data_IF_792535695242
#
_entry.id   IF_792535695242
#
_cell.length_a   1.000
_cell.length_b   1.000
_cell.length_c   1.000
_cell.angle_alpha   90.00
_cell.angle_beta   90.00
_cell.angle_gamma   90.00
#
_symmetry.space_group_name_H-M   'P 1'
#
loop_
_entity.id
_entity.type
_entity.pdbx_description
1 polymer ?
#
# COMPACT_ATOMS: atom_id res chain seq x y z
N UNK A 1 -44.59 -42.90 -3.12
CA UNK A 1 -43.27 -42.54 -3.93
C UNK A 1 -42.88 -41.16 -3.10
N UNK A 2 -43.94 -40.48 -3.28
CA UNK A 2 -44.16 -39.27 -3.07
C UNK A 2 -44.09 -38.80 -1.36
N UNK A 3 -44.75 -39.74 -0.59
CA UNK A 3 -44.99 -39.52 0.83
C UNK A 3 -43.47 -40.18 1.30
N UNK A 4 -42.55 -40.08 1.24
CA UNK A 4 -41.21 -40.72 1.16
C UNK A 4 -40.16 -39.58 1.04
N UNK A 5 -40.56 -39.15 -0.14
CA UNK A 5 -39.95 -37.94 -0.95
C UNK A 5 -40.39 -36.46 0.31
N UNK A 6 -41.10 -36.19 0.53
CA UNK A 6 -41.61 -35.22 2.16
C UNK A 6 -41.34 -35.64 2.92
N UNK A 7 -40.96 -36.62 3.55
CA UNK A 7 -40.68 -37.48 4.65
C UNK A 7 -39.06 -37.09 4.45
N UNK A 8 -38.35 -37.17 3.62
CA UNK A 8 -37.06 -36.74 3.78
C UNK A 8 -36.58 -35.56 3.45
N UNK A 9 -37.58 -35.10 2.62
CA UNK A 9 -37.59 -33.16 2.96
C UNK A 9 -37.66 -32.76 4.15
N UNK A 10 -38.87 -32.98 5.15
CA UNK A 10 -39.12 -32.83 6.19
C UNK A 10 -37.55 -32.94 7.65
N UNK A 11 -36.91 -34.59 7.07
CA UNK A 11 -36.11 -34.80 8.03
C UNK A 11 -34.68 -34.02 7.86
N UNK A 12 -34.51 -33.36 6.61
CA UNK A 12 -33.75 -32.45 6.03
C UNK A 12 -33.61 -31.19 6.81
N UNK A 13 -34.96 -30.93 6.74
CA UNK A 13 -35.33 -29.48 7.11
C UNK A 13 -35.05 -29.57 9.24
N UNK A 14 -35.10 -31.16 9.68
CA UNK A 14 -35.05 -30.88 11.70
C UNK A 14 -33.17 -30.72 11.55
N UNK A 15 -32.55 -31.05 10.75
CA UNK A 15 -30.96 -31.18 10.59
C UNK A 15 -30.56 -29.36 11.20
N UNK A 16 -31.48 -28.20 10.69
CA UNK A 16 -30.87 -26.72 10.61
C UNK A 16 -30.49 -26.07 11.73
N UNK A 17 -29.97 -26.77 13.24
CA UNK A 17 -30.23 -26.05 14.49
C UNK A 17 -28.21 -26.74 14.52
N UNK A 18 -27.07 -26.47 13.90
CA UNK A 18 -26.02 -26.88 13.85
C UNK A 18 -25.43 -26.43 15.38
N UNK A 19 -24.42 -26.95 15.68
CA UNK A 19 -23.68 -26.47 17.51
C UNK A 19 -23.49 -24.42 17.36
N UNK A 20 -23.07 -23.98 15.81
CA UNK A 20 -22.77 -22.82 15.82
C UNK A 20 -23.94 -21.80 16.20
N UNK A 21 -25.02 -21.96 15.66
CA UNK A 21 -26.49 -21.62 15.58
C UNK A 21 -26.79 -21.60 17.20
N UNK A 22 -26.78 -22.76 18.04
CA UNK A 22 -27.13 -22.95 19.58
C UNK A 22 -26.42 -21.73 20.18
N UNK A 23 -24.53 -22.00 19.81
CA UNK A 23 -23.70 -20.79 20.59
C UNK A 23 -23.99 -19.57 20.17
N UNK A 24 -24.73 -19.58 19.00
CA UNK A 24 -24.64 -17.94 18.50
C UNK A 24 -26.12 -17.37 19.09
N UNK A 25 -26.85 -18.44 19.70
CA UNK A 25 -28.13 -17.92 20.53
C UNK A 25 -28.10 -17.77 21.64
N UNK A 26 -27.18 -18.48 22.02
CA UNK A 26 -27.31 -18.53 23.82
C UNK A 26 -26.80 -17.40 24.22
N UNK A 27 -27.20 -16.92 25.67
CA UNK A 27 -27.15 -16.29 26.47
C UNK A 27 -25.66 -16.56 27.50
N UNK A 28 -25.28 -18.16 27.84
CA UNK A 28 -23.70 -17.97 28.39
C UNK A 28 -22.91 -18.03 27.26
N UNK A 29 -21.46 -17.04 27.96
CA UNK A 29 -20.51 -16.94 27.13
C UNK A 29 -19.29 -17.73 26.92
N UNK A 30 -19.54 -18.97 28.22
CA UNK A 30 -18.66 -20.10 28.55
C UNK A 30 -18.90 -21.12 26.79
N UNK A 31 -20.09 -21.49 26.35
CA UNK A 31 -20.58 -21.72 25.22
C UNK A 31 -20.22 -21.36 23.82
N UNK A 32 -20.36 -19.73 24.11
CA UNK A 32 -19.56 -19.13 22.84
C UNK A 32 -18.30 -19.10 22.68
N UNK A 33 -17.33 -19.21 23.68
CA UNK A 33 -16.34 -19.14 23.81
C UNK A 33 -15.60 -20.75 23.35
N UNK A 34 -16.56 -21.53 23.98
CA UNK A 34 -15.69 -23.27 23.79
C UNK A 34 -16.33 -23.42 21.89
N UNK A 35 -17.15 -22.47 21.57
CA UNK A 35 -17.82 -22.50 20.09
C UNK A 35 -16.42 -21.59 18.88
N UNK A 36 -15.83 -20.47 19.99
CA UNK A 36 -15.07 -19.36 18.92
C UNK A 36 -13.70 -20.42 18.60
N UNK A 37 -12.96 -21.50 20.19
CA UNK A 37 -11.78 -21.89 19.93
C UNK A 37 -12.00 -22.82 19.27
N UNK A 38 -13.09 -23.91 18.63
CA UNK A 38 -13.24 -24.30 17.58
C UNK A 38 -13.63 -24.25 16.18
N UNK A 39 -13.55 -22.89 15.94
CA UNK A 39 -14.22 -22.30 14.94
C UNK A 39 -12.71 -21.76 14.35
N UNK A 40 -11.80 -21.22 15.67
CA UNK A 40 -10.38 -20.67 14.94
C UNK A 40 -9.71 -22.20 14.68
N UNK A 41 -9.94 -23.05 15.27
CA UNK A 41 -9.03 -24.42 14.74
C UNK A 41 -9.55 -24.58 13.45
N UNK A 42 -10.51 -24.42 12.93
CA UNK A 42 -10.96 -24.61 11.84
C UNK A 42 -10.88 -23.57 10.76
N UNK A 43 -10.52 -22.76 11.03
CA UNK A 43 -10.38 -21.61 10.27
C UNK A 43 -11.39 -20.42 9.82
N UNK A 44 -12.70 -21.21 10.41
CA UNK A 44 -14.10 -20.61 10.38
C UNK A 44 -14.05 -18.97 10.66
N UNK A 45 -13.11 -18.28 10.75
CA UNK A 45 -12.84 -16.73 11.19
C UNK A 45 -14.03 -15.88 11.19
N UNK A 46 -15.38 -15.53 9.98
CA UNK A 46 -15.90 -14.59 10.47
C UNK A 46 -17.07 -15.15 11.10
N UNK A 47 -17.15 -16.58 11.61
CA UNK A 47 -18.20 -17.40 12.20
C UNK A 47 -17.37 -16.53 13.66
N UNK A 48 -16.00 -16.92 13.60
CA UNK A 48 -15.89 -16.77 14.99
C UNK A 48 -15.75 -15.03 15.53
N UNK A 49 -15.26 -14.42 14.65
CA UNK A 49 -16.04 -12.83 14.55
C UNK A 49 -17.13 -12.51 15.04
N UNK A 50 -18.57 -13.32 14.53
CA UNK A 50 -19.82 -12.65 14.88
C UNK A 50 -19.93 -13.04 16.08
N UNK A 51 -19.48 -14.38 16.94
CA UNK A 51 -19.60 -14.59 18.65
C UNK A 51 -18.33 -13.95 19.00
N UNK A 52 -17.77 -12.74 19.05
CA UNK A 52 -16.54 -11.97 19.39
C UNK A 52 -17.28 -10.84 19.54
N UNK A 53 -18.09 -10.11 18.42
CA UNK A 53 -18.46 -9.20 18.73
C UNK A 53 -19.77 -9.18 19.85
N UNK A 54 -20.52 -10.28 20.27
CA UNK A 54 -20.94 -10.54 21.06
C UNK A 54 -20.57 -10.48 22.38
N UNK A 55 -19.07 -11.13 22.76
CA UNK A 55 -18.74 -11.43 23.79
C UNK A 55 -17.57 -10.42 24.45
N UNK A 56 -16.26 -9.77 23.49
CA UNK A 56 -15.62 -9.04 23.68
C UNK A 56 -15.94 -7.64 24.86
N UNK A 57 -17.28 -7.15 24.49
CA UNK A 57 -17.46 -6.29 25.59
C UNK A 57 -18.03 -6.77 26.73
N UNK A 58 -18.08 -7.57 27.04
CA UNK A 58 -18.55 -8.52 28.60
C UNK A 58 -16.92 -8.75 29.21
N UNK A 59 -16.06 -8.97 28.61
CA UNK A 59 -14.60 -9.20 29.07
C UNK A 59 -13.90 -8.48 29.48
N UNK A 60 -14.31 -6.90 29.26
CA UNK A 60 -13.13 -5.78 29.44
C UNK A 60 -13.04 -5.95 31.13
N UNK A 61 -11.44 -5.75 31.21
CA UNK A 61 -10.62 -5.56 32.71
C UNK A 61 -10.95 -6.55 33.26
N UNK A 62 -11.17 -8.01 32.44
CA UNK A 62 -11.00 -9.07 33.00
C UNK A 62 -9.41 -9.89 32.90
N UNK A 63 -8.97 -10.94 33.37
CA UNK A 63 -8.22 -11.95 33.35
C UNK A 63 -7.80 -12.53 31.62
N UNK A 64 -9.08 -12.61 30.95
CA UNK A 64 -9.50 -13.36 29.96
C UNK A 64 -9.18 -12.07 28.59
N UNK A 65 -9.76 -10.61 29.30
CA UNK A 65 -9.17 -9.82 28.52
C UNK A 65 -8.44 -9.73 27.11
N UNK A 66 -7.36 -9.93 27.75
CA UNK A 66 -6.05 -9.72 26.67
C UNK A 66 -5.97 -11.17 25.37
N UNK A 67 -6.05 -12.23 26.28
CA UNK A 67 -6.37 -13.53 25.20
C UNK A 67 -7.13 -13.46 24.12
N UNK A 68 -8.59 -12.66 24.63
CA UNK A 68 -9.51 -12.65 23.55
C UNK A 68 -9.42 -11.39 22.33
N UNK A 69 -8.82 -10.46 22.98
CA UNK A 69 -8.82 -9.71 22.72
C UNK A 69 -7.59 -9.25 21.29
N UNK A 70 -6.62 -10.63 21.43
CA UNK A 70 -5.58 -10.48 20.44
C UNK A 70 -6.49 -11.73 19.46
N UNK A 71 -7.44 -12.69 19.69
CA UNK A 71 -7.43 -13.18 19.42
C UNK A 71 -8.30 -12.87 17.63
N UNK A 72 -9.59 -12.18 18.77
CA UNK A 72 -10.32 -11.74 18.18
C UNK A 72 -9.68 -10.11 16.89
N UNK A 73 -8.78 -9.32 16.97
CA UNK A 73 -8.18 -8.71 15.80
C UNK A 73 -7.55 -9.91 14.98
N UNK A 74 -6.81 -10.50 15.40
CA UNK A 74 -5.96 -12.02 14.28
C UNK A 74 -7.59 -12.28 13.12
N UNK A 75 -8.69 -12.99 14.24
CA UNK A 75 -9.63 -13.95 13.34
C UNK A 75 -10.17 -12.12 12.06
N UNK A 76 -10.37 -10.99 12.46
CA UNK A 76 -10.61 -10.06 11.89
C UNK A 76 -9.47 -9.58 10.55
N UNK A 77 -8.54 -9.88 11.13
CA UNK A 77 -7.35 -10.04 9.94
C UNK A 77 -7.68 -11.07 9.25
N UNK A 78 -7.72 -12.01 9.71
CA UNK A 78 -8.36 -13.35 8.29
C UNK A 78 -9.44 -13.33 7.57
N UNK A 79 -10.02 -12.30 8.07
CA UNK A 79 -11.48 -12.30 7.25
C UNK A 79 -11.56 -10.88 6.10
N UNK A 80 -10.34 -10.17 6.28
CA UNK A 80 -9.67 -9.49 5.37
C UNK A 80 -10.40 -7.82 5.96
N UNK A 81 -11.05 -7.52 7.07
CA UNK A 81 -11.75 -6.68 7.99
C UNK A 81 -10.29 -5.48 8.64
N UNK A 82 -9.43 -5.43 7.12
CA UNK A 82 -8.37 -4.60 8.13
C UNK A 82 -8.26 -3.35 8.59
N UNK A 83 -9.57 -2.68 8.45
CA UNK A 83 -9.94 -1.42 9.35
C UNK A 83 -10.26 -1.81 11.04
N UNK A 84 -11.55 -2.74 11.14
CA UNK A 84 -11.70 -3.24 12.40
C UNK A 84 -10.32 -3.97 13.15
N UNK A 85 -9.28 -4.79 12.28
CA UNK A 85 -8.38 -5.54 12.40
C UNK A 85 -7.05 -4.36 13.26
N UNK A 86 -7.18 -3.35 12.33
CA UNK A 86 -5.87 -2.21 13.03
C UNK A 86 -6.40 -1.65 13.61
N UNK A 87 -7.93 -1.37 13.87
CA UNK A 87 -8.18 -0.11 15.33
C UNK A 87 -7.72 -2.00 16.72
N UNK A 88 -8.65 -2.66 16.44
CA UNK A 88 -8.11 -4.24 17.76
C UNK A 88 -7.04 -4.09 18.02
N UNK A 89 -6.23 -4.44 17.08
CA UNK A 89 -4.39 -4.59 17.52
C UNK A 89 -3.92 -3.23 17.91
N UNK A 90 -4.23 -2.19 17.76
CA UNK A 90 -4.05 -0.43 18.41
C UNK A 90 -4.75 -0.14 19.79
N UNK A 91 -5.14 -0.64 19.76
CA UNK A 91 -6.26 -1.04 21.11
C UNK A 91 -5.64 -1.78 21.88
N UNK A 92 -5.12 -3.09 21.25
CA UNK A 92 -4.74 -3.92 22.12
C UNK A 92 -3.03 -3.46 22.85
N UNK A 93 -2.67 -3.18 22.18
CA UNK A 93 -0.95 -2.24 22.29
C UNK A 93 -1.57 -1.29 23.18
N UNK A 94 -2.61 -0.25 23.30
CA UNK A 94 -2.70 0.48 24.45
C UNK A 94 -3.44 0.42 25.66
N UNK A 95 -3.99 -1.05 25.60
CA UNK A 95 -4.87 -1.23 26.82
C UNK A 95 -3.40 -2.80 27.58
N UNK A 96 -2.40 -3.32 27.17
CA UNK A 96 -1.88 -4.19 27.34
C UNK A 96 -0.37 -3.88 27.37
N UNK A 97 -0.05 -2.68 27.67
CA UNK A 97 1.34 -2.47 27.35
C UNK A 97 2.78 -3.36 28.13
N UNK A 98 2.27 -4.54 29.30
CA UNK A 98 3.13 -4.71 29.70
C UNK A 98 3.10 -6.17 29.12
N UNK A 99 2.22 -6.60 28.11
CA UNK A 99 1.63 -7.70 27.72
C UNK A 99 3.63 -8.50 26.22
N UNK A 100 3.30 -9.49 26.43
CA UNK A 100 4.53 -10.69 25.53
C UNK A 100 4.06 -10.59 24.20
N UNK A 101 2.46 -10.30 23.80
CA UNK A 101 2.29 -10.18 22.41
C UNK A 101 1.87 -8.38 21.80
N UNK A 102 2.37 -7.53 22.57
CA UNK A 102 2.85 -6.45 22.19
C UNK A 102 3.49 -5.78 20.95
N UNK A 103 4.24 -6.49 20.62
CA UNK A 103 4.99 -6.17 19.72
C UNK A 103 4.32 -6.82 18.33
N UNK A 104 4.36 -7.80 18.70
CA UNK A 104 3.12 -8.56 17.54
C UNK A 104 2.14 -7.54 17.09
N UNK A 105 1.15 -7.53 17.73
CA UNK A 105 -0.33 -6.32 17.65
C UNK A 105 0.49 -5.22 17.37
N UNK A 106 1.87 -4.55 17.76
CA UNK A 106 2.09 -2.92 16.98
C UNK A 106 2.15 -3.34 15.53
N UNK A 107 2.95 -4.40 14.92
CA UNK A 107 3.59 -4.94 13.50
C UNK A 107 1.81 -5.19 12.59
N UNK A 108 0.73 -6.09 13.36
CA UNK A 108 -0.23 -6.70 12.90
C UNK A 108 -1.26 -5.28 12.56
N UNK A 109 -1.35 -4.09 13.43
CA UNK A 109 -1.94 -3.56 13.44
C UNK A 109 -1.45 -2.34 11.79
N UNK A 110 -0.30 -2.66 12.00
CA UNK A 110 0.73 -1.80 10.80
C UNK A 110 0.48 -2.71 9.75
N UNK A 111 0.51 -3.61 10.01
CA UNK A 111 0.16 -4.48 8.72
C UNK A 111 -1.53 -4.37 8.16
N UNK A 112 -2.25 -4.49 8.70
CA UNK A 112 -3.51 -4.10 8.19
C UNK A 112 -3.91 -2.95 7.56
N UNK A 113 -2.97 -1.59 8.18
CA UNK A 113 -2.91 -0.10 7.43
C UNK A 113 -2.14 -0.60 6.10
N UNK A 114 -1.26 -1.18 6.05
CA UNK A 114 -0.70 -1.89 4.48
C UNK A 114 -1.44 -2.02 3.70
N UNK A 115 -2.21 -2.94 4.05
CA UNK A 115 -3.76 -3.62 3.14
C UNK A 115 -4.84 -2.76 3.05
N UNK A 116 -4.96 -1.96 3.47
CA UNK A 116 -5.63 -1.15 2.98
C UNK A 116 -5.15 -0.24 1.88
N UNK A 117 -4.18 0.23 1.50
CA UNK A 117 -3.36 1.11 0.78
C UNK A 117 -3.82 0.49 -1.09
N UNK A 118 -4.28 1.09 -1.50
CA UNK A 118 -4.78 1.14 -2.94
C UNK A 118 -4.07 0.95 -3.91
N UNK A 119 -4.50 0.43 -4.76
CA UNK A 119 -2.62 0.39 -5.98
C UNK A 119 -2.75 2.17 -6.17
N UNK A 120 -1.90 2.32 -7.34
CA UNK A 120 -1.14 3.41 -7.10
C UNK A 120 -1.76 4.46 -8.22
N UNK A 121 -2.83 4.10 -9.14
CA UNK A 121 -3.84 4.72 -9.85
C UNK A 121 -4.79 5.41 -8.95
N UNK A 122 -4.89 5.25 -7.64
CA UNK A 122 -6.02 5.83 -6.75
C UNK A 122 -5.82 6.50 -5.70
N UNK A 123 -5.94 7.06 -5.01
CA UNK A 123 -5.96 7.99 -3.80
C UNK A 123 -5.00 7.14 -3.17
N UNK A 124 -3.62 7.86 -2.76
CA UNK A 124 -2.74 7.13 -1.43
C UNK A 124 -2.89 7.97 -0.16
N UNK A 125 -3.62 8.22 0.60
CA UNK A 125 -4.18 8.39 1.72
C UNK A 125 -4.12 7.39 2.42
N UNK A 126 -4.55 6.35 2.26
CA UNK A 126 -4.20 4.69 2.92
C UNK A 126 -2.50 4.44 2.97
N UNK A 127 -2.29 4.41 1.95
CA UNK A 127 -0.43 4.50 1.63
C UNK A 127 0.35 5.32 2.91
N UNK A 128 -0.50 6.80 2.77
CA UNK A 128 0.51 7.14 4.20
C UNK A 128 0.16 7.49 5.29
N UNK A 129 -1.03 6.92 5.49
CA UNK A 129 -1.01 6.26 6.64
C UNK A 129 -0.69 4.67 6.95
N UNK A 130 0.23 4.07 6.19
CA UNK A 130 -0.05 2.53 6.22
C UNK A 130 1.90 3.02 6.61
N UNK A 131 2.41 3.99 5.62
CA UNK A 131 3.59 4.92 6.16
C UNK A 131 3.93 4.83 7.42
N UNK A 132 2.89 5.57 8.03
CA UNK A 132 3.19 6.41 8.63
C UNK A 132 3.49 5.13 10.22
N UNK A 133 2.35 3.80 10.40
CA UNK A 133 2.07 3.02 11.22
C UNK A 133 3.08 2.33 11.11
N UNK A 134 3.75 2.11 10.09
CA UNK A 134 4.95 1.14 10.06
C UNK A 134 6.03 1.51 10.92
N UNK A 135 6.32 2.87 10.27
CA UNK A 135 7.23 3.70 11.07
C UNK A 135 7.18 3.66 12.17
N UNK A 136 5.95 4.16 12.89
CA UNK A 136 5.84 3.78 14.76
C UNK A 136 5.97 2.66 15.26
N UNK A 137 6.04 1.63 14.13
CA UNK A 137 6.58 0.30 14.84
C UNK A 137 7.66 -0.05 14.75
N UNK A 138 8.67 0.59 13.55
CA UNK A 138 9.72 0.63 13.31
C UNK A 138 10.85 1.24 14.54
N UNK A 139 9.89 2.19 14.59
CA UNK A 139 11.04 3.41 15.57
C UNK A 139 10.67 2.83 17.06
N UNK A 140 9.74 1.64 17.27
CA UNK A 140 9.40 1.31 18.57
C UNK A 140 10.25 0.57 18.97
N UNK A 141 10.36 -0.91 17.76
CA UNK A 141 11.18 -1.94 17.73
C UNK A 141 12.50 -1.88 16.77
N UNK A 142 13.26 -1.27 16.53
CA UNK A 142 13.95 -1.09 15.83
C UNK A 142 14.94 -2.67 15.84
N UNK A 143 14.94 -3.03 16.27
CA UNK A 143 15.27 -4.95 17.05
C UNK A 143 14.55 -5.64 16.81
N UNK A 144 13.17 -5.42 16.37
CA UNK A 144 12.34 -6.60 16.59
C UNK A 144 12.00 -7.45 15.74
N UNK A 145 11.35 -8.91 16.15
CA UNK A 145 11.03 -9.99 15.32
C UNK A 145 10.24 -9.45 13.94
N UNK A 146 9.86 -8.29 13.79
CA UNK A 146 9.04 -7.77 12.52
C UNK A 146 9.77 -6.62 11.81
N UNK A 147 10.93 -6.15 12.22
CA UNK A 147 11.35 -5.04 12.05
C UNK A 147 11.85 -5.49 10.48
N UNK A 148 12.32 -6.31 10.16
CA UNK A 148 12.78 -6.97 8.21
C UNK A 148 11.59 -6.24 7.50
N UNK A 149 10.81 -7.47 8.04
CA UNK A 149 9.53 -7.06 7.26
C UNK A 149 8.48 -6.03 7.04
N UNK A 150 8.59 -5.01 8.33
CA UNK A 150 8.12 -3.87 8.39
C UNK A 150 8.77 -2.81 7.05
N UNK A 151 10.04 -3.10 7.33
CA UNK A 151 11.14 -2.36 6.04
C UNK A 151 10.68 -2.88 4.66
N UNK A 152 10.60 -3.60 4.69
CA UNK A 152 9.96 -4.50 3.36
C UNK A 152 8.99 -3.73 2.85
N UNK A 153 7.87 -3.66 3.75
CA UNK A 153 6.44 -3.17 3.52
C UNK A 153 6.76 -1.71 3.22
N UNK A 154 7.81 -0.85 4.08
CA UNK A 154 7.46 0.09 3.96
C UNK A 154 8.46 0.68 2.33
N UNK A 155 9.54 0.01 1.72
CA UNK A 155 9.90 -0.15 0.71
C UNK A 155 8.80 -0.47 -0.55
N UNK A 156 8.15 -1.07 -0.35
CA UNK A 156 6.94 -1.34 -1.27
C UNK A 156 6.05 -0.27 -1.62
N UNK A 157 5.48 0.20 0.05
CA UNK A 157 4.67 1.70 -0.13
C UNK A 157 5.40 2.43 -0.85
N UNK A 158 6.56 3.16 -0.74
CA UNK A 158 7.56 3.85 -1.21
C UNK A 158 7.61 3.55 -3.05
N UNK A 159 7.66 2.74 -3.23
CA UNK A 159 7.85 2.17 -4.65
C UNK A 159 5.86 2.87 -5.42
N UNK A 160 5.24 2.25 -4.56
CA UNK A 160 4.23 2.39 -5.04
C UNK A 160 3.78 4.26 -5.17
N UNK A 161 3.96 4.67 -4.43
CA UNK A 161 4.31 6.70 -4.50
C UNK A 161 5.21 7.25 -5.57
N UNK A 162 6.55 5.98 -5.60
CA UNK A 162 7.14 7.14 -7.06
C UNK A 162 6.78 6.03 -8.03
N UNK A 163 5.67 5.79 -8.06
CA UNK A 163 5.47 5.14 -9.35
C UNK A 163 4.29 6.17 -9.84
N UNK A 164 3.35 6.37 -8.72
CA UNK A 164 2.37 7.03 -9.08
C UNK A 164 3.05 8.57 -9.55
N UNK A 165 3.98 8.99 -8.83
CA UNK A 165 4.30 10.61 -9.05
C UNK A 165 5.14 10.38 -10.80
N UNK A 166 5.89 9.19 -10.77
CA UNK A 166 6.77 8.81 -12.50
C UNK A 166 5.29 9.16 -13.57
N UNK A 167 4.29 8.24 -13.19
CA UNK A 167 3.22 8.23 -13.91
C UNK A 167 1.99 9.00 -14.38
N UNK A 168 2.25 10.01 -13.44
CA UNK A 168 2.04 11.73 -13.79
C UNK A 168 2.72 12.55 -14.44
N UNK A 169 3.62 12.11 -14.36
CA UNK A 169 4.49 13.10 -15.11
C UNK A 169 4.90 12.73 -16.59
N UNK A 170 4.92 11.19 -17.00
CA UNK A 170 4.91 10.49 -18.40
C UNK A 170 3.44 10.98 -19.13
N UNK A 171 2.87 10.84 -18.20
CA UNK A 171 1.31 10.61 -18.83
C UNK A 171 1.23 12.01 -19.34
N UNK A 172 1.58 13.92 -18.82
CA UNK A 172 1.55 14.69 -19.17
C UNK A 172 2.54 14.92 -20.59
N UNK A 173 4.07 14.30 -20.00
CA UNK A 173 4.69 13.67 -21.66
C UNK A 173 4.22 13.19 -22.64
N UNK A 174 3.22 12.17 -22.55
CA UNK A 174 2.61 11.52 -23.56
C UNK A 174 1.78 12.11 -24.23
N UNK A 175 0.98 13.34 -23.35
CA UNK A 175 -0.02 13.82 -23.75
C UNK A 175 0.38 15.31 -24.57
N UNK A 176 1.53 15.07 -24.82
CA UNK A 176 2.22 16.32 -25.44
C UNK A 176 2.81 18.05 -24.60
N UNK A 177 2.04 17.19 -23.27
CA UNK A 177 2.16 18.84 -22.17
C UNK A 177 3.36 19.15 -21.62
N UNK A 178 4.38 19.52 -22.38
CA UNK A 178 5.61 19.53 -22.04
C UNK A 178 5.71 20.64 -20.68
N UNK A 179 5.10 21.31 -20.54
CA UNK A 179 5.81 22.32 -19.67
C UNK A 179 4.85 21.25 -17.76
N UNK A 180 4.24 21.35 -17.53
CA UNK A 180 3.41 20.44 -16.70
C UNK A 180 4.73 19.36 -16.59
N UNK A 181 5.20 18.50 -17.71
CA UNK A 181 5.37 17.23 -17.36
C UNK A 181 7.04 17.68 -17.29
N UNK A 182 7.47 18.42 -17.43
CA UNK A 182 9.27 19.13 -17.18
C UNK A 182 9.11 19.21 -15.70
N UNK A 183 7.81 20.26 -15.27
CA UNK A 183 7.81 20.71 -13.81
C UNK A 183 7.73 19.06 -13.01
N UNK A 184 6.85 18.52 -13.28
CA UNK A 184 6.86 17.69 -12.76
C UNK A 184 7.84 16.46 -12.13
N UNK A 185 8.78 16.51 -13.48
CA UNK A 185 9.65 15.51 -13.57
C UNK A 185 10.22 16.18 -12.71
N UNK A 186 11.16 17.61 -12.61
CA UNK A 186 11.79 17.88 -11.70
C UNK A 186 11.53 18.01 -11.02
N UNK A 187 10.00 18.11 -10.23
CA UNK A 187 9.75 17.69 -8.78
C UNK A 187 9.71 16.52 -8.64
N UNK A 188 9.60 15.26 -9.38
CA UNK A 188 9.81 14.03 -9.44
C UNK A 188 11.35 13.66 -8.49
N UNK A 189 12.05 13.97 -9.57
CA UNK A 189 13.72 14.16 -9.15
C UNK A 189 14.51 14.63 -7.60
N UNK A 190 13.47 15.34 -7.13
CA UNK A 190 14.08 16.10 -6.01
C UNK A 190 13.46 15.40 -4.74
N UNK A 191 11.96 15.09 -4.97
CA UNK A 191 11.26 14.58 -3.72
C UNK A 191 11.31 12.67 -3.63
N UNK A 192 11.88 12.26 -4.61
CA UNK A 192 11.85 10.87 -4.92
C UNK A 192 13.50 9.88 -5.47
N UNK A 193 14.54 10.83 -4.81
CA UNK A 193 16.18 10.60 -5.03
C UNK A 193 16.51 9.12 -5.30
N UNK A 194 16.05 8.41 -4.38
CA UNK A 194 16.42 6.90 -4.45
C UNK A 194 14.99 6.24 -5.26
N UNK A 195 14.36 6.70 -5.97
CA UNK A 195 13.71 5.93 -6.60
C UNK A 195 14.14 5.15 -7.72
N UNK A 196 14.20 3.93 -8.02
CA UNK A 196 14.05 3.00 -9.42
C UNK A 196 13.79 3.95 -10.91
N UNK A 197 12.81 4.71 -10.66
CA UNK A 197 12.23 5.86 -11.58
C UNK A 197 13.10 6.94 -12.04
N UNK A 198 14.59 6.82 -11.78
CA UNK A 198 15.18 7.76 -11.80
C UNK A 198 15.83 8.52 -13.25
N UNK A 199 16.09 7.47 -13.64
CA UNK A 199 16.93 7.90 -14.68
C UNK A 199 15.86 7.90 -16.02
N UNK A 200 14.88 6.81 -16.31
CA UNK A 200 13.67 7.01 -16.99
C UNK A 200 13.00 8.89 -16.84
N UNK A 201 13.42 8.87 -15.30
CA UNK A 201 12.42 10.71 -14.95
C UNK A 201 12.79 11.65 -15.71
N UNK A 202 14.75 11.25 -15.57
CA UNK A 202 15.47 12.53 -16.21
C UNK A 202 15.40 12.26 -17.27
N UNK A 203 15.50 11.04 -18.41
CA UNK A 203 15.32 11.58 -19.88
C UNK A 203 14.15 12.22 -20.08
N UNK A 204 12.98 11.64 -19.66
CA UNK A 204 11.76 12.12 -19.90
C UNK A 204 12.02 13.60 -19.84
N UNK A 205 12.69 14.02 -18.91
CA UNK A 205 12.57 15.20 -18.65
C UNK A 205 13.70 16.51 -19.78
N UNK A 206 14.45 15.47 -20.27
CA UNK A 206 15.57 15.83 -21.40
C UNK A 206 14.37 15.89 -22.98
N UNK A 207 14.07 14.59 -22.91
CA UNK A 207 12.80 14.90 -23.95
C UNK A 207 12.01 15.93 -24.02
N UNK A 208 10.82 16.27 -22.76
CA UNK A 208 10.00 16.93 -22.46
C UNK A 208 10.56 18.42 -22.82
N UNK A 209 11.82 18.96 -23.06
CA UNK A 209 12.43 20.10 -22.60
C UNK A 209 13.01 20.40 -24.46
N UNK A 210 13.57 19.37 -24.60
CA UNK A 210 13.14 19.00 -26.40
C UNK A 210 12.27 19.65 -27.08
N UNK A 211 11.41 19.09 -27.28
CA UNK A 211 9.99 19.21 -27.26
C UNK A 211 9.22 20.32 -27.15
N UNK A 212 9.30 20.39 -25.87
CA UNK A 212 8.77 22.22 -25.71
C UNK A 212 9.75 23.56 -26.35
N UNK A 213 10.56 23.20 -26.67
CA UNK A 213 11.91 24.42 -27.12
C UNK A 213 11.36 24.10 -29.02
N UNK A 214 11.46 23.23 -29.25
CA UNK A 214 10.66 22.79 -30.74
C UNK A 214 9.41 23.62 -31.12
N UNK A 215 8.36 23.53 -30.06
CA UNK A 215 7.22 24.20 -30.05
C UNK A 215 7.12 25.47 -29.71
N UNK A 216 8.49 26.08 -29.50
CA UNK A 216 8.40 27.54 -29.26
C UNK A 216 8.27 28.56 -29.87
N UNK A 217 8.27 29.62 -29.68
CA UNK A 217 8.47 30.78 -30.82
C UNK A 217 10.26 30.75 -31.10
N UNK A 218 10.38 31.14 -31.75
CA UNK A 218 12.01 31.86 -32.49
C UNK A 218 13.09 31.87 -31.31
N UNK A 219 12.55 33.10 -30.71
CA UNK A 219 13.42 34.11 -29.92
C UNK A 219 13.75 32.73 -28.51
N UNK A 220 12.66 31.98 -28.28
CA UNK A 220 12.80 31.19 -27.04
C UNK A 220 13.31 30.11 -27.23
N UNK A 221 13.39 29.30 -28.61
CA UNK A 221 14.26 28.33 -28.89
C UNK A 221 15.54 27.92 -27.83
N UNK A 222 16.31 28.73 -28.44
CA UNK A 222 17.44 28.67 -28.23
C UNK A 222 17.87 28.55 -26.52
N UNK A 223 17.86 29.64 -25.92
CA UNK A 223 17.65 28.95 -24.37
C UNK A 223 16.86 28.07 -23.60
N UNK A 224 15.80 27.34 -24.15
CA UNK A 224 14.94 26.56 -23.90
C UNK A 224 15.86 24.98 -24.10
N UNK A 225 16.44 25.02 -25.78
CA UNK A 225 17.68 23.94 -26.00
C UNK A 225 18.76 24.05 -25.17
N UNK A 226 19.29 25.25 -24.69
CA UNK A 226 20.59 25.04 -23.44
C UNK A 226 20.40 24.87 -22.53
N UNK A 227 18.94 24.75 -21.97
CA UNK A 227 18.27 24.12 -20.67
C UNK A 227 18.41 22.32 -20.67
N UNK A 228 18.00 21.83 -22.13
CA UNK A 228 17.49 20.43 -22.84
C UNK A 228 19.24 19.96 -22.68
N UNK A 229 20.28 20.72 -23.12
CA UNK A 229 21.76 20.52 -23.01
C UNK A 229 22.23 20.12 -21.77
N UNK A 230 21.81 21.41 -20.33
CA UNK A 230 21.74 21.11 -19.11
C UNK A 230 21.76 20.04 -18.42
N UNK A 231 20.12 19.45 -18.92
CA UNK A 231 19.40 18.19 -18.38
C UNK A 231 20.16 16.94 -19.15
N UNK A 232 20.60 17.06 -20.13
CA UNK A 232 21.15 15.80 -20.79
C UNK A 232 23.16 15.41 -19.92
N UNK A 233 23.71 16.85 -19.79
CA UNK A 233 25.17 16.61 -19.01
C UNK A 233 24.28 16.20 -17.79
N UNK A 234 23.31 16.56 -17.17
CA UNK A 234 23.46 15.80 -15.85
C UNK A 234 22.78 14.21 -15.74
N UNK A 235 22.33 14.01 -17.13
CA UNK A 235 21.97 12.70 -17.08
C UNK A 235 23.34 11.66 -17.07
N UNK A 236 24.00 12.17 -18.39
CA UNK A 236 25.30 11.27 -18.78
C UNK A 236 26.08 11.23 -17.60
N UNK A 237 26.32 12.18 -17.04
CA UNK A 237 27.12 12.14 -15.91
C UNK A 237 26.50 10.95 -14.84
N UNK A 238 25.46 10.70 -14.32
CA UNK A 238 25.09 9.98 -13.17
C UNK A 238 24.07 8.82 -14.03
N UNK A 239 24.14 8.64 -15.20
CA UNK A 239 23.40 7.44 -15.32
C UNK A 239 24.54 6.93 -16.71
N UNK A 240 25.59 6.98 -17.03
CA UNK A 240 26.09 6.17 -17.75
C UNK A 240 25.48 5.22 -18.66
N UNK A 241 25.47 4.09 -18.03
CA UNK A 241 25.56 2.97 -18.66
C UNK A 241 23.56 2.83 -18.70
N UNK A 242 22.81 3.75 -18.79
CA UNK A 242 21.27 3.59 -18.55
C UNK A 242 20.91 3.18 -19.88
N UNK A 243 19.83 2.41 -20.17
CA UNK A 243 18.96 1.99 -21.32
C UNK A 243 18.97 3.22 -22.05
N UNK A 244 18.43 4.47 -21.81
CA UNK A 244 18.20 5.63 -22.62
C UNK A 244 19.31 6.19 -22.71
N UNK A 245 20.49 5.97 -22.99
CA UNK A 245 21.99 6.55 -23.32
C UNK A 245 21.63 7.05 -25.10
N UNK A 246 21.66 5.94 -25.37
CA UNK A 246 21.57 6.15 -27.09
C UNK A 246 20.05 7.23 -27.54
N UNK A 247 19.14 6.70 -26.78
CA UNK A 247 17.88 8.16 -27.30
C UNK A 247 18.20 9.57 -26.52
N UNK A 248 18.92 9.42 -25.54
CA UNK A 248 19.36 10.68 -24.85
C UNK A 248 20.60 11.61 -26.07
N UNK A 249 21.61 10.65 -26.40
CA UNK A 249 22.58 11.02 -27.28
C UNK A 249 22.41 11.58 -28.73
N UNK A 250 21.08 10.97 -29.15
CA UNK A 250 20.41 11.49 -30.50
C UNK A 250 19.24 12.48 -30.54
N UNK A 251 19.05 12.79 -28.83
CA UNK A 251 18.08 14.18 -28.62
C UNK A 251 19.44 15.35 -28.74
N UNK A 252 20.79 15.29 -27.98
CA UNK A 252 21.50 16.16 -28.56
C UNK A 252 22.31 16.42 -29.56
N UNK A 253 22.29 15.29 -30.32
CA UNK A 253 22.82 15.67 -31.90
C UNK A 253 22.29 16.27 -32.41
N UNK A 254 20.47 16.32 -32.75
CA UNK A 254 19.53 17.01 -32.99
C UNK A 254 19.56 18.48 -32.63
N UNK A 255 20.19 18.71 -31.03
CA UNK A 255 20.22 20.00 -30.45
C UNK A 255 20.92 20.56 -31.26
N UNK A 256 22.41 20.16 -31.45
CA UNK A 256 23.70 20.67 -32.01
C UNK A 256 23.19 20.39 -33.66
N UNK A 257 22.36 20.07 -34.31
CA UNK A 257 22.23 20.30 -35.74
C UNK A 257 21.08 21.43 -35.89
N UNK A 258 20.29 21.20 -34.94
CA UNK A 258 19.28 22.30 -34.92
C UNK A 258 20.15 24.27 -35.17
N UNK A 259 21.42 24.71 -33.78
CA UNK A 259 22.13 25.34 -33.54
C UNK A 259 22.68 25.58 -34.73
N UNK A 260 23.53 24.57 -35.26
CA UNK A 260 24.28 24.88 -36.41
C UNK A 260 23.77 25.70 -37.72
N UNK A 261 22.57 24.75 -38.14
CA UNK A 261 21.30 25.34 -39.37
C UNK A 261 21.38 27.06 -38.84
N UNK A 262 20.82 26.94 -37.49
CA UNK A 262 20.21 28.06 -37.17
C UNK A 262 20.93 29.32 -36.98
N UNK A 263 22.63 29.12 -36.89
CA UNK A 263 23.33 29.98 -36.54
C UNK A 263 23.75 30.53 -35.05
N UNK A 264 22.58 29.39 -34.05
CA UNK A 264 22.77 29.76 -32.47
C UNK A 264 23.61 29.02 -31.70
#
# INVERSE_FOLDING_TARGET
>A
MKNYIVLLLLAIMAVSCGPYQTALKSTDNEVKLAMIDTLLKREKYSKAVNLFDQIIPQYRGTDKAEALSIKYAKALYETRDYPNSAYQYERFVQSHPASDNREYAAFMGAKSHYHMSAVYSKSQVNTDRALAKLQDYINLYPDGEYAEQANGLVSELRFKLDRKAYEIAKNYHHRNRYIPAIKSFENFIVQHPGSEFMDDAQFYLIDSQYLYALKSRNELVPERLELATKYYNTFVSRFPTSEYREDADEIMENINDYKIKNNI
#
